data_IF_052627554726
#
_entry.id   IF_052627554726
#
_cell.length_a   1.000
_cell.length_b   1.000
_cell.length_c   1.000
_cell.angle_alpha   90.00
_cell.angle_beta   90.00
_cell.angle_gamma   90.00
#
_symmetry.space_group_name_H-M   'P 1'
#
loop_
_entity.id
_entity.type
_entity.pdbx_description
1 polymer ?
#
# COMPACT_ATOMS: atom_id res chain seq x y z
N UNK A 1 -14.89 9.96 -12.31
CA UNK A 1 -14.05 8.90 -12.11
C UNK A 1 -14.52 8.31 -10.52
N UNK A 2 -14.51 7.38 -10.66
CA UNK A 2 -14.42 6.52 -9.06
C UNK A 2 -13.27 6.21 -9.01
N UNK A 3 -12.69 6.99 -7.53
CA UNK A 3 -11.35 7.08 -6.51
C UNK A 3 -10.96 5.78 -6.70
N UNK A 4 -11.76 4.45 -6.18
CA UNK A 4 -11.32 3.14 -5.94
C UNK A 4 -11.14 2.45 -7.41
N UNK A 5 -11.34 2.81 -8.61
CA UNK A 5 -11.19 2.51 -10.07
C UNK A 5 -9.38 3.13 -10.03
N UNK A 6 -9.11 4.17 -10.09
CA UNK A 6 -7.90 4.42 -10.17
C UNK A 6 -6.72 3.87 -9.19
N UNK A 7 -7.05 3.54 -7.83
CA UNK A 7 -6.42 3.07 -6.88
C UNK A 7 -5.85 1.83 -7.35
N UNK A 8 -7.23 0.53 -7.18
CA UNK A 8 -7.19 -0.70 -8.09
C UNK A 8 -6.34 -1.14 -9.07
N UNK A 9 -6.06 0.15 -10.26
CA UNK A 9 -5.19 -0.01 -11.13
C UNK A 9 -4.19 0.57 -10.78
N UNK A 10 -3.77 0.87 -10.26
CA UNK A 10 -2.10 1.59 -9.51
C UNK A 10 -1.85 0.72 -8.70
N UNK A 11 -2.43 -0.80 -7.80
CA UNK A 11 -1.79 -1.64 -7.39
C UNK A 11 -1.74 -2.75 -7.82
N UNK A 12 -3.00 -3.20 -8.72
CA UNK A 12 -3.73 -3.95 -9.58
C UNK A 12 -2.35 -4.71 -10.29
N UNK A 13 -1.38 -3.26 -11.26
CA UNK A 13 -0.28 -3.71 -11.68
C UNK A 13 1.06 -4.29 -10.64
N UNK A 14 1.05 -4.57 -9.27
CA UNK A 14 2.27 -5.49 -8.77
C UNK A 14 1.02 -6.27 -8.19
N UNK A 15 -0.21 -6.40 -7.53
CA UNK A 15 -0.55 -7.43 -7.30
C UNK A 15 -1.89 -7.88 -7.98
N UNK A 16 -1.71 -8.08 -8.84
CA UNK A 16 -2.70 -8.49 -10.06
C UNK A 16 -4.59 -8.43 -9.60
N UNK A 17 -4.84 -7.80 -9.30
CA UNK A 17 -6.17 -7.02 -8.86
C UNK A 17 -7.07 -7.11 -10.04
N UNK A 18 -8.23 -7.60 -9.38
CA UNK A 18 -9.40 -7.60 -10.38
C UNK A 18 -9.57 -6.09 -9.99
N UNK A 19 -10.38 -5.67 -11.65
CA UNK A 19 -10.58 -4.27 -11.56
C UNK A 19 -12.06 -4.00 -11.11
N UNK A 20 -12.52 -3.20 -9.77
CA UNK A 20 -13.84 -3.50 -9.08
C UNK A 20 -13.39 -3.90 -7.88
N UNK A 21 -13.14 -4.10 -7.22
CA UNK A 21 -12.79 -4.27 -5.68
C UNK A 21 -13.16 -3.22 -4.51
N UNK A 22 -14.30 -3.44 -3.51
CA UNK A 22 -14.78 -2.41 -2.32
C UNK A 22 -12.89 -2.84 -1.74
N UNK A 23 -13.08 -0.87 -1.10
CA UNK A 23 -11.59 -0.43 -0.56
C UNK A 23 -11.46 -1.65 0.41
N UNK A 24 -12.09 -1.98 1.41
CA UNK A 24 -12.15 -2.97 1.94
C UNK A 24 -11.17 -4.30 1.70
N UNK A 25 -12.05 -4.86 0.80
CA UNK A 25 -11.25 -5.81 0.26
C UNK A 25 -9.35 -5.34 -0.45
N UNK A 26 -9.60 -4.71 -0.95
CA UNK A 26 -8.06 -3.86 -1.59
C UNK A 26 -7.36 -3.58 0.00
N UNK A 27 -7.48 -3.19 1.07
CA UNK A 27 -6.99 -2.77 2.20
C UNK A 27 -6.57 -4.33 2.78
N UNK A 28 -7.44 -5.45 2.70
CA UNK A 28 -7.40 -6.52 3.34
C UNK A 28 -6.23 -7.54 2.22
N UNK A 29 -6.53 -7.14 1.57
CA UNK A 29 -5.15 -7.77 -0.20
C UNK A 29 -3.95 -7.16 0.69
N UNK A 30 -3.80 -5.64 0.48
CA UNK A 30 -2.30 -5.43 0.95
C UNK A 30 -1.75 -5.30 2.34
N UNK A 31 -2.51 -5.51 3.25
CA UNK A 31 -2.32 -5.94 4.72
C UNK A 31 -1.74 -7.20 4.49
N UNK A 32 -2.57 -8.31 3.54
CA UNK A 32 -2.14 -9.67 3.96
C UNK A 32 -0.88 -9.82 2.87
N UNK A 33 -0.77 -9.31 1.62
CA UNK A 33 0.36 -9.18 1.05
C UNK A 33 1.79 -8.25 1.86
N UNK A 34 1.12 -7.40 2.12
CA UNK A 34 2.68 -6.78 3.81
C UNK A 34 3.01 -7.62 4.23
N UNK A 35 1.84 -8.59 5.25
CA UNK A 35 2.32 -9.72 6.36
C UNK A 35 2.98 -11.04 5.56
N UNK A 36 2.59 -11.38 4.46
CA UNK A 36 3.87 -12.40 3.88
C UNK A 36 5.14 -12.11 3.20
N UNK A 37 5.18 -10.64 2.57
CA UNK A 37 5.86 -10.08 2.19
C UNK A 37 6.99 -9.63 3.96
N UNK A 38 6.97 -9.65 4.81
CA UNK A 38 7.36 -8.97 6.30
C UNK A 38 7.97 -10.68 6.50
N UNK A 39 6.96 -11.40 6.75
CA UNK A 39 7.97 -12.56 7.04
C UNK A 39 8.31 -13.59 5.88
N UNK A 40 8.63 -13.75 4.56
CA UNK A 40 8.70 -14.06 3.75
C UNK A 40 10.23 -13.49 3.39
N UNK A 41 10.21 -11.96 2.53
CA UNK A 41 10.74 -11.03 1.84
C UNK A 41 10.78 -9.59 2.18
N UNK A 42 11.12 -9.26 3.55
CA UNK A 42 11.56 -8.34 3.88
C UNK A 42 11.74 -7.17 2.81
N UNK A 43 13.04 -7.51 2.06
CA UNK A 43 13.48 -6.42 0.89
C UNK A 43 12.66 -6.41 -0.42
N UNK A 44 11.52 -7.52 -0.49
CA UNK A 44 10.49 -6.87 -1.92
C UNK A 44 9.64 -5.80 -1.71
N UNK A 45 9.34 -6.64 0.15
CA UNK A 45 8.37 -4.63 0.81
C UNK A 45 8.99 -3.97 0.38
N UNK A 46 10.18 -3.35 0.90
CA UNK A 46 10.75 -2.22 0.86
C UNK A 46 10.93 -1.40 -0.15
N UNK A 47 11.15 -2.52 -1.62
CA UNK A 47 11.38 -1.86 -2.65
C UNK A 47 10.37 -1.31 -3.60
N UNK A 48 8.78 -2.25 -3.31
CA UNK A 48 8.03 -1.95 -3.07
C UNK A 48 7.44 -0.45 -2.36
N UNK A 49 7.44 -0.14 -1.32
CA UNK A 49 7.39 1.22 -0.62
C UNK A 49 8.53 2.15 -1.27
N UNK A 50 9.19 1.99 -1.13
CA UNK A 50 10.25 2.72 -2.38
C UNK A 50 9.71 3.71 -3.32
N UNK A 51 9.18 2.40 -3.95
CA UNK A 51 8.29 3.00 -5.48
C UNK A 51 6.88 3.63 -5.16
N UNK A 52 6.40 3.72 -4.27
CA UNK A 52 5.47 4.17 -3.61
C UNK A 52 5.50 5.86 -3.08
N UNK A 53 6.81 5.94 -2.76
CA UNK A 53 7.15 7.31 -1.73
C UNK A 53 7.03 7.37 -0.31
N UNK A 54 6.73 5.73 0.10
CA UNK A 54 7.05 5.62 1.41
C UNK A 54 8.33 5.46 1.94
N UNK A 55 8.44 6.36 3.33
CA UNK A 55 9.39 6.36 3.76
C UNK A 55 10.27 5.59 4.57
N UNK A 56 11.50 5.18 4.22
CA UNK A 56 12.04 3.62 5.07
C UNK A 56 12.84 4.08 6.18
N UNK A 57 12.92 5.36 6.84
CA UNK A 57 12.84 5.68 8.21
C UNK A 57 12.13 5.08 8.80
N UNK A 58 10.98 5.43 8.57
CA UNK A 58 9.60 5.47 9.02
C UNK A 58 8.97 3.86 8.77
N UNK A 59 9.33 2.93 8.11
CA UNK A 59 9.42 1.51 7.58
C UNK A 59 10.12 0.73 9.01
N UNK A 60 11.49 1.21 8.97
CA UNK A 60 12.25 0.83 9.85
C UNK A 60 11.86 0.78 11.48
N UNK A 61 11.21 2.25 11.91
CA UNK A 61 10.66 2.83 12.90
C UNK A 61 9.65 1.37 13.42
N UNK A 62 8.54 1.00 12.11
CA UNK A 62 7.51 0.37 12.18
C UNK A 62 7.73 -1.22 12.73
N UNK A 63 8.85 -1.46 11.83
CA UNK A 63 9.45 -2.79 11.93
C UNK A 63 10.31 -3.21 13.35
N UNK A 64 10.88 -1.88 13.68
CA UNK A 64 11.48 -2.29 15.16
C UNK A 64 10.29 -2.02 16.38
N UNK A 65 9.26 -1.75 16.11
CA UNK A 65 8.41 -1.33 17.22
C UNK A 65 7.07 -1.94 17.08
N UNK A 66 6.95 -2.95 16.17
CA UNK A 66 5.54 -4.26 15.95
C UNK A 66 6.56 -5.15 15.66
N UNK A 67 7.00 -5.91 16.82
CA UNK A 67 7.20 -7.06 16.72
C UNK A 67 7.00 -8.15 16.22
N UNK A 68 5.54 -8.49 16.05
CA UNK A 68 4.73 -10.01 15.52
C UNK A 68 3.52 -9.67 14.55
N UNK A 69 2.75 -8.98 14.35
CA UNK A 69 1.36 -8.42 14.24
C UNK A 69 0.97 -7.15 13.42
N UNK A 70 1.17 -5.79 14.10
CA UNK A 70 0.42 -4.83 14.02
C UNK A 70 1.33 -4.06 12.61
N UNK A 71 2.40 -4.80 12.19
CA UNK A 71 3.24 -4.01 11.34
C UNK A 71 2.64 -3.58 10.01
N UNK A 72 2.36 -5.08 9.00
CA UNK A 72 1.81 -5.25 8.21
C UNK A 72 0.37 -4.05 7.44
N UNK A 73 -0.25 -4.18 8.46
CA UNK A 73 -1.63 -3.21 9.12
C UNK A 73 -1.05 -1.65 8.78
N UNK A 74 0.00 -1.46 9.67
CA UNK A 74 -0.02 -0.11 9.71
C UNK A 74 0.36 0.29 7.99
N UNK A 75 1.64 -0.42 7.58
CA UNK A 75 2.30 -0.39 6.19
C UNK A 75 1.51 -0.11 5.18
N UNK A 76 0.38 -1.57 4.85
CA UNK A 76 -0.92 -0.97 4.24
C UNK A 76 -1.30 0.40 3.93
N UNK A 77 -1.84 0.60 5.04
CA UNK A 77 -2.78 1.84 5.71
C UNK A 77 -2.08 3.13 5.39
N UNK A 78 -0.46 2.89 5.61
CA UNK A 78 0.08 4.05 5.06
C UNK A 78 0.58 3.91 3.60
N UNK A 79 0.53 3.36 2.41
CA UNK A 79 0.92 2.83 1.55
C UNK A 79 -0.67 3.36 0.60
N UNK A 80 -1.67 3.01 1.16
CA UNK A 80 -2.89 3.09 0.49
C UNK A 80 -2.99 4.89 0.87
N UNK A 81 -2.78 5.12 1.74
CA UNK A 81 -3.01 6.87 1.97
C UNK A 81 -2.21 7.48 1.07
N UNK A 82 -0.77 6.82 0.70
CA UNK A 82 -0.10 7.51 0.01
C UNK A 82 -0.53 7.27 -1.51
N UNK A 83 -1.29 6.43 -1.63
CA UNK A 83 -2.03 6.47 -3.41
C UNK A 83 -3.01 6.85 -3.02
N UNK A 84 -4.33 7.13 -2.08
CA UNK A 84 -4.69 7.91 -2.17
C UNK A 84 -4.69 9.48 -2.65
N UNK A 85 -3.47 9.97 -1.66
CA UNK A 85 -2.99 11.18 -1.67
C UNK A 85 -2.80 11.49 -3.51
N UNK A 86 -1.98 10.80 -4.14
CA UNK A 86 -1.62 10.65 -5.51
C UNK A 86 -2.90 10.69 -6.31
N UNK A 87 -3.96 10.04 -6.31
CA UNK A 87 -5.04 10.34 -6.87
C UNK A 87 -5.60 11.27 -6.67
N UNK A 88 -5.44 11.87 -5.39
CA UNK A 88 -6.66 13.15 -4.90
C UNK A 88 -5.63 14.40 -5.46
N UNK A 89 -4.40 14.46 -5.25
CA UNK A 89 -2.95 15.49 -6.74
C UNK A 89 -3.14 15.32 -7.70
N UNK A 90 -3.73 14.20 -8.63
CA UNK A 90 -4.01 14.08 -9.73
C UNK A 90 -5.27 14.55 -10.24
N UNK A 91 -6.47 14.63 -9.07
CA UNK A 91 -7.51 15.20 -9.55
C UNK A 91 -7.75 16.71 -9.92
N UNK A 92 -6.56 17.06 -8.17
CA UNK A 92 -6.63 18.67 -8.37
C UNK A 92 -5.73 19.32 -9.15
N UNK A 93 -4.55 18.57 -9.77
CA UNK A 93 -4.21 18.98 -10.74
C UNK A 93 -4.25 19.20 -12.46
N UNK A 94 -5.37 18.02 -12.68
CA UNK A 94 -5.92 17.59 -13.60
C UNK A 94 -7.44 18.63 -14.46
N UNK A 95 -7.60 19.91 -13.44
CA UNK A 95 -7.85 21.02 -14.02
C UNK A 95 -7.55 22.18 -14.72
#
# INVERSE_FOLDING_TARGET
MDDLSALSRMIGKDFELEDKMPEELIRQKMIHAFSWLLDNDISKMMNILYRADVDEEKLKFLLLSCSELPSAEVIADEYLSRQKQKVETWKKYST
#
